data_IF_071769469503
#
_entry.id   IF_071769469503
#
_cell.length_a   1.000
_cell.length_b   1.000
_cell.length_c   1.000
_cell.angle_alpha   90.00
_cell.angle_beta   90.00
_cell.angle_gamma   90.00
#
_symmetry.space_group_name_H-M   'P 1'
#
loop_
_entity.id
_entity.type
_entity.pdbx_description
1 polymer ?
#
# COMPACT_ATOMS: atom_id res chain seq x y z
N UNK A 1 -13.26 5.53 -1.81
CA UNK A 1 -12.05 5.97 -1.44
C UNK A 1 -11.47 5.88 -0.31
N UNK A 2 -11.44 5.50 0.46
CA UNK A 2 -11.23 4.27 1.62
C UNK A 2 -9.62 4.07 1.92
N UNK A 3 -9.14 3.80 0.72
CA UNK A 3 -7.81 2.76 0.36
C UNK A 3 -6.28 3.84 0.17
N UNK A 4 -6.55 5.17 0.13
CA UNK A 4 -5.68 5.88 0.20
C UNK A 4 -5.16 6.57 1.10
N UNK A 5 -5.45 6.32 2.29
CA UNK A 5 -5.08 7.81 3.64
C UNK A 5 -4.03 6.47 4.45
N UNK A 6 -3.63 7.31 5.37
CA UNK A 6 -2.77 7.03 6.24
C UNK A 6 -3.11 5.60 6.85
N UNK A 7 -4.39 5.78 7.43
CA UNK A 7 -5.10 4.70 8.47
C UNK A 7 -4.79 3.34 7.64
N UNK A 8 -4.95 3.57 6.47
CA UNK A 8 -4.85 2.11 5.12
C UNK A 8 -3.57 1.82 5.55
N UNK A 9 -2.47 2.52 5.33
CA UNK A 9 -1.15 2.54 5.14
C UNK A 9 -0.59 2.07 6.98
N UNK A 10 -1.13 2.38 7.50
CA UNK A 10 -0.79 1.88 9.02
C UNK A 10 -1.13 0.65 8.81
N UNK A 11 -2.55 0.12 8.77
CA UNK A 11 -2.95 -1.25 8.74
C UNK A 11 -2.03 -1.85 7.68
N UNK A 12 -1.75 -1.94 6.91
CA UNK A 12 -0.65 -2.64 6.15
C UNK A 12 0.47 -2.90 6.94
N UNK A 13 0.88 -1.78 7.00
CA UNK A 13 2.45 -2.03 8.14
C UNK A 13 2.56 -3.09 9.25
N UNK A 14 1.36 -2.65 10.18
CA UNK A 14 0.59 -3.38 11.17
C UNK A 14 0.47 -4.96 10.79
N UNK A 15 -0.27 -5.36 9.88
CA UNK A 15 -0.08 -6.47 9.34
C UNK A 15 1.16 -7.38 8.98
N UNK A 16 1.52 -6.50 7.86
CA UNK A 16 3.18 -6.53 7.90
C UNK A 16 4.57 -7.16 8.76
N UNK A 17 4.07 -6.35 10.00
CA UNK A 17 4.95 -6.72 11.24
C UNK A 17 4.48 -7.76 12.13
N UNK A 18 3.04 -7.97 12.00
CA UNK A 18 2.29 -9.37 12.94
C UNK A 18 3.01 -10.18 12.17
N UNK A 19 2.92 -10.45 10.24
CA UNK A 19 3.20 -11.38 9.35
C UNK A 19 4.71 -12.41 9.57
N UNK A 20 5.51 -10.74 9.94
CA UNK A 20 7.07 -11.00 10.14
C UNK A 20 7.44 -11.94 11.33
N UNK A 21 6.64 -12.09 12.92
CA UNK A 21 7.02 -12.45 13.58
C UNK A 21 8.62 -12.51 14.24
N UNK A 22 8.95 -13.42 14.70
CA UNK A 22 10.39 -14.03 14.80
C UNK A 22 10.76 -13.57 13.66
N UNK A 23 10.80 -12.98 12.68
CA UNK A 23 11.80 -12.85 11.51
C UNK A 23 11.59 -11.11 11.40
N UNK A 24 10.86 -10.44 12.06
CA UNK A 24 11.24 -8.78 11.87
C UNK A 24 12.41 -8.29 11.99
N UNK A 25 13.25 -8.64 12.63
CA UNK A 25 14.66 -8.00 12.29
C UNK A 25 15.08 -8.63 11.04
N UNK A 26 14.72 -9.16 10.25
CA UNK A 26 15.46 -10.07 9.00
C UNK A 26 14.79 -9.16 7.98
N UNK A 27 13.22 -8.90 8.17
CA UNK A 27 12.40 -8.69 7.05
C UNK A 27 12.60 -6.74 7.19
N UNK A 28 12.73 -6.13 8.79
CA UNK A 28 12.91 -4.95 8.67
C UNK A 28 13.91 -4.20 8.91
N UNK A 29 14.76 -3.09 7.80
CA UNK A 29 15.78 -2.26 8.72
C UNK A 29 15.46 -1.11 8.46
N UNK A 30 15.96 -0.22 9.46
CA UNK A 30 16.29 1.46 9.35
C UNK A 30 17.98 1.08 9.43
N UNK A 31 17.92 1.92 7.92
CA UNK A 31 18.68 2.31 6.95
C UNK A 31 19.63 3.42 7.48
N UNK A 32 19.16 4.20 8.54
CA UNK A 32 19.39 5.50 9.09
C UNK A 32 18.58 6.40 8.48
N UNK A 33 19.26 7.76 8.52
CA UNK A 33 18.49 9.19 8.52
C UNK A 33 18.88 10.19 7.48
N UNK A 34 18.22 10.35 6.44
CA UNK A 34 17.99 11.00 5.65
C UNK A 34 17.47 12.17 5.20
N UNK A 35 17.80 13.28 4.92
CA UNK A 35 17.33 14.24 4.03
C UNK A 35 16.36 14.16 2.73
N UNK A 36 14.91 14.83 3.17
CA UNK A 36 14.20 14.80 1.85
C UNK A 36 13.25 15.99 2.21
N UNK A 37 14.08 17.28 1.04
CA UNK A 37 12.94 18.45 0.62
C UNK A 37 13.22 18.82 1.98
N UNK A 38 14.17 18.71 2.79
CA UNK A 38 14.15 19.83 4.00
C UNK A 38 13.42 19.35 5.40
N UNK A 39 13.10 17.87 4.95
CA UNK A 39 12.71 17.16 6.00
C UNK A 39 13.83 16.10 6.56
N UNK A 40 13.92 16.08 7.52
CA UNK A 40 14.63 14.88 8.32
C UNK A 40 13.74 13.59 8.42
N UNK A 41 14.12 12.31 7.50
CA UNK A 41 13.50 11.30 7.42
C UNK A 41 13.71 9.96 7.83
N UNK A 42 13.13 9.20 8.28
CA UNK A 42 13.80 7.70 8.89
C UNK A 42 13.77 6.75 7.30
N UNK A 43 14.81 6.08 6.99
CA UNK A 43 14.85 5.43 5.65
C UNK A 43 14.60 4.18 6.59
N UNK A 44 13.27 3.15 6.51
CA UNK A 44 12.94 1.93 6.59
C UNK A 44 12.96 1.03 5.06
N UNK A 45 13.20 -0.06 5.42
CA UNK A 45 13.26 -0.90 4.31
C UNK A 45 12.56 -2.66 5.09
N UNK A 46 11.83 -3.18 4.04
CA UNK A 46 10.81 -3.92 4.42
C UNK A 46 11.55 -5.08 3.34
N UNK A 47 11.92 -6.59 3.45
CA UNK A 47 12.32 -7.18 2.45
C UNK A 47 12.10 -8.54 2.90
N UNK A 48 11.24 -9.29 1.52
CA UNK A 48 10.65 -10.52 2.34
C UNK A 48 10.85 -11.71 1.32
N UNK A 49 12.73 -12.57 1.65
CA UNK A 49 12.65 -13.42 0.70
C UNK A 49 12.25 -14.53 0.13
N UNK A 50 10.76 -14.18 1.15
CA UNK A 50 10.02 -15.74 0.68
C UNK A 50 9.52 -14.95 0.02
N UNK A 51 8.48 -13.68 -0.81
CA UNK A 51 7.76 -13.58 -1.86
C UNK A 51 7.40 -14.34 -2.80
N UNK A 52 6.58 -14.99 -3.03
CA UNK A 52 5.85 -15.50 -4.18
C UNK A 52 4.40 -15.54 -4.67
N UNK A 53 4.58 -16.17 -5.60
CA UNK A 53 2.98 -16.25 -6.14
C UNK A 53 2.20 -17.68 -5.93
N UNK A 54 0.82 -17.35 -5.42
CA UNK A 54 -0.08 -18.59 -4.59
C UNK A 54 -1.62 -18.86 -5.65
N UNK A 55 -1.68 -19.93 -5.80
CA UNK A 55 -3.03 -20.15 -6.51
C UNK A 55 -4.19 -19.83 -4.65
N UNK A 56 -5.21 -19.19 -5.60
CA UNK A 56 -6.07 -18.84 -4.32
C UNK A 56 -7.45 -19.32 -5.49
N UNK A 57 -7.85 -19.69 -4.79
CA UNK A 57 -9.51 -20.22 -4.73
C UNK A 57 -10.92 -19.40 -4.34
N UNK A 58 -11.21 -18.28 -5.75
CA UNK A 58 -12.33 -17.48 -5.09
C UNK A 58 -13.39 -18.24 -4.58
N UNK A 59 -13.88 -17.59 -3.46
CA UNK A 59 -15.62 -17.76 -2.59
C UNK A 59 -16.38 -17.37 -3.31
N UNK A 60 -17.56 -17.73 -2.77
CA UNK A 60 -19.10 -17.06 -3.44
C UNK A 60 -18.90 -15.84 -2.65
N UNK A 61 -19.05 -14.93 -3.63
CA UNK A 61 -19.88 -13.28 -3.48
C UNK A 61 -17.83 -12.59 -3.24
N UNK A 62 -16.62 -12.98 -3.29
CA UNK A 62 -15.65 -12.62 -3.60
C UNK A 62 -15.62 -11.90 -4.74
N UNK A 63 -14.68 -10.75 -4.84
CA UNK A 63 -14.45 -9.87 -6.06
C UNK A 63 -12.67 -9.66 -5.58
N UNK A 64 -11.75 -9.31 -6.52
CA UNK A 64 -10.36 -8.88 -6.45
C UNK A 64 -9.98 -7.98 -5.18
N UNK A 65 -11.38 -7.19 -5.22
CA UNK A 65 -11.19 -5.35 -4.39
C UNK A 65 -10.95 -6.10 -2.98
N UNK A 66 -12.53 -7.41 -2.37
CA UNK A 66 -12.65 -7.63 -1.26
C UNK A 66 -11.60 -8.76 -1.08
N UNK A 67 -11.08 -9.64 -1.76
CA UNK A 67 -9.93 -10.52 -1.91
C UNK A 67 -8.50 -9.97 -1.04
N UNK A 68 -8.17 -8.74 -2.00
CA UNK A 68 -7.09 -8.00 -1.55
C UNK A 68 -6.98 -7.45 -0.19
N UNK A 69 -8.46 -6.91 0.28
CA UNK A 69 -8.84 -6.13 1.24
C UNK A 69 -8.16 -7.28 2.49
N UNK A 70 -9.26 -8.24 2.20
CA UNK A 70 -8.94 -9.55 3.48
C UNK A 70 -7.81 -10.44 3.42
N UNK A 71 -6.90 -9.92 2.45
CA UNK A 71 -5.48 -10.49 2.92
C UNK A 71 -4.46 -9.40 2.67
N UNK A 72 -4.78 -8.07 3.00
CA UNK A 72 -3.98 -7.24 2.46
C UNK A 72 -3.16 -7.07 1.86
N UNK A 73 -3.62 -7.43 0.45
CA UNK A 73 -2.47 -7.27 -0.51
C UNK A 73 -3.17 -6.14 -1.57
N UNK A 74 -2.35 -5.63 -2.97
CA UNK A 74 -2.67 -4.21 -3.79
C UNK A 74 -3.81 -5.06 -4.74
N UNK A 75 -5.26 -4.58 -4.99
CA UNK A 75 -5.76 -4.96 -5.60
C UNK A 75 -5.51 -4.73 -7.11
N UNK A 76 -4.30 -3.58 -7.40
CA UNK A 76 -3.87 -3.63 -8.91
C UNK A 76 -2.94 -4.64 -9.29
N UNK A 77 -2.35 -5.36 -8.39
CA UNK A 77 -1.31 -6.22 -8.87
C UNK A 77 -2.35 -7.69 -8.80
N UNK A 78 -3.54 -8.09 -7.95
CA UNK A 78 -4.24 -9.04 -8.14
C UNK A 78 -4.70 -9.13 -9.65
N UNK A 79 -5.54 -8.07 -10.36
CA UNK A 79 -5.63 -7.63 -11.39
C UNK A 79 -4.39 -7.82 -12.64
N UNK A 80 -3.47 -7.06 -12.22
CA UNK A 80 -2.52 -7.76 -13.20
C UNK A 80 -2.54 -8.84 -13.49
N UNK A 81 -1.40 -9.42 -12.14
CA UNK A 81 -1.35 -10.99 -11.82
C UNK A 81 -2.37 -12.07 -12.67
N UNK A 82 -3.41 -11.76 -12.69
CA UNK A 82 -4.78 -12.45 -13.87
C UNK A 82 -5.22 -11.51 -15.02
N UNK A 83 -4.75 -10.85 -15.50
CA UNK A 83 -4.94 -9.93 -17.00
C UNK A 83 -5.71 -10.86 -18.02
N UNK A 84 -5.20 -11.97 -18.16
CA UNK A 84 -5.17 -13.21 -19.48
C UNK A 84 -6.96 -13.78 -18.99
N UNK A 85 -7.03 -13.66 -17.61
CA UNK A 85 -8.41 -14.11 -17.45
C UNK A 85 -9.72 -12.75 -16.74
N UNK A 86 -9.03 -12.16 -16.32
CA UNK A 86 -9.99 -11.09 -15.86
C UNK A 86 -10.04 -9.93 -16.16
N UNK A 87 -11.05 -9.27 -16.39
CA UNK A 87 -10.47 -7.92 -16.72
C UNK A 87 -11.13 -6.90 -16.34
N UNK A 88 -11.73 -7.23 -14.94
CA UNK A 88 -12.10 -6.12 -13.89
C UNK A 88 -12.41 -6.90 -12.42
N UNK A 89 -12.62 -6.05 -11.48
CA UNK A 89 -12.22 -6.45 -10.01
C UNK A 89 -13.53 -7.46 -9.60
N UNK A 90 -14.50 -7.21 -10.58
CA UNK A 90 -15.82 -8.21 -9.99
C UNK A 90 -16.10 -9.85 -11.36
N UNK A 91 -15.23 -9.56 -12.07
CA UNK A 91 -15.23 -10.34 -12.99
C UNK A 91 -14.60 -11.97 -12.81
N UNK A 92 -14.37 -12.28 -11.95
CA UNK A 92 -13.91 -13.68 -11.26
C UNK A 92 -15.28 -14.49 -10.24
N UNK A 93 -15.30 -15.84 -10.53
CA UNK A 93 -16.36 -16.64 -10.12
C UNK A 93 -15.96 -17.68 -9.03
N UNK A 94 -17.00 -17.69 -8.40
CA UNK A 94 -16.76 -18.58 -7.31
C UNK A 94 -16.21 -20.60 -7.75
N UNK A 95 -15.56 -20.28 -7.17
CA UNK A 95 -14.45 -21.68 -7.99
C UNK A 95 -13.56 -21.16 -8.91
N UNK A 96 -13.18 -20.14 -9.28
CA UNK A 96 -12.17 -19.91 -10.06
C UNK A 96 -10.79 -19.18 -9.22
N UNK A 97 -9.82 -20.62 -10.26
CA UNK A 97 -8.91 -20.15 -9.24
C UNK A 97 -7.86 -19.06 -10.10
N UNK A 98 -7.52 -17.97 -8.94
CA UNK A 98 -6.45 -16.70 -9.59
C UNK A 98 -5.15 -17.26 -9.08
N UNK A 99 -4.32 -16.15 -9.56
CA UNK A 99 -3.11 -16.04 -8.57
C UNK A 99 -2.69 -14.63 -7.60
N UNK A 100 -2.21 -14.93 -6.42
CA UNK A 100 -2.15 -14.04 -5.62
C UNK A 100 -0.56 -14.01 -5.09
N UNK A 101 0.05 -12.66 -5.15
CA UNK A 101 0.95 -13.14 -4.13
C UNK A 101 0.71 -13.21 -2.10
N UNK A 102 1.96 -13.63 -1.78
CA UNK A 102 2.00 -14.17 -0.34
C UNK A 102 1.93 -13.05 0.68
N UNK A 103 2.35 -11.99 0.53
CA UNK A 103 2.82 -10.34 0.95
C UNK A 103 2.62 -9.24 -0.25
N UNK A 104 2.45 -8.29 0.45
CA UNK A 104 1.76 -7.12 -0.40
C UNK A 104 3.01 -6.67 -1.76
N UNK A 105 4.40 -6.58 -1.36
CA UNK A 105 5.47 -6.26 -1.99
C UNK A 105 6.63 -7.41 -1.88
N UNK A 106 7.58 -7.38 -2.21
CA UNK A 106 9.42 -8.16 -1.97
C UNK A 106 9.70 -6.90 -0.85
N UNK A 107 9.35 -6.10 -1.73
CA UNK A 107 10.26 -4.79 -1.23
C UNK A 107 10.09 -4.12 -0.65
N UNK A 108 9.66 -3.01 0.17
CA UNK A 108 9.16 -1.99 0.53
C UNK A 108 10.01 -0.75 1.30
N UNK A 109 9.71 0.06 0.85
CA UNK A 109 10.82 1.26 1.14
C UNK A 109 9.87 2.60 1.80
N UNK A 110 10.18 2.89 2.76
CA UNK A 110 9.43 4.09 3.36
C UNK A 110 10.50 5.08 4.06
N UNK A 111 10.07 6.28 3.58
CA UNK A 111 10.58 8.07 4.36
C UNK A 111 9.89 8.38 5.56
N UNK A 112 10.18 7.86 6.61
CA UNK A 112 9.09 8.21 7.75
C UNK A 112 9.28 9.98 8.28
N UNK A 113 8.77 10.95 7.70
CA UNK A 113 8.54 12.02 8.55
C UNK A 113 9.37 11.69 10.03
N UNK A 114 10.54 12.30 10.43
CA UNK A 114 10.57 12.01 12.11
C UNK A 114 10.12 13.26 12.86
N UNK A 115 9.89 14.36 12.52
CA UNK A 115 8.32 15.16 13.41
C UNK A 115 7.06 14.63 13.14
N UNK A 116 6.52 14.27 11.91
CA UNK A 116 5.10 13.94 12.05
C UNK A 116 4.58 12.74 12.26
N UNK A 117 6.15 11.82 12.00
CA UNK A 117 6.14 10.02 12.03
C UNK A 117 4.90 9.64 11.06
N UNK A 118 4.99 10.43 10.05
CA UNK A 118 3.57 9.64 8.75
C UNK A 118 4.99 9.29 7.49
N UNK A 119 4.48 8.37 6.80
CA UNK A 119 5.41 8.22 5.52
C UNK A 119 4.99 9.88 4.12
N UNK A 120 6.20 9.73 4.01
CA UNK A 120 6.48 11.18 2.72
C UNK A 120 6.65 10.39 1.62
N UNK A 121 7.47 9.25 1.57
CA UNK A 121 7.59 8.32 0.64
C UNK A 121 7.25 6.82 0.72
N UNK A 122 6.32 6.16 -0.19
CA UNK A 122 6.31 4.66 0.14
C UNK A 122 6.53 4.49 -0.97
N UNK A 123 7.21 3.32 -1.20
CA UNK A 123 7.80 2.56 -2.39
C UNK A 123 7.50 1.44 -2.68
N UNK A 124 6.68 0.38 -3.16
CA UNK A 124 6.65 -0.94 -3.16
C UNK A 124 7.10 -1.55 -4.72
N UNK A 125 8.09 -2.50 -4.42
CA UNK A 125 8.50 -3.30 -5.25
C UNK A 125 8.12 -4.96 -5.71
N UNK A 126 7.73 -5.31 -6.98
CA UNK A 126 7.49 -7.15 -7.08
C UNK A 126 8.73 -7.70 -7.19
N UNK A 127 8.25 -8.75 -8.13
CA UNK A 127 9.69 -9.31 -8.60
C UNK A 127 10.26 -8.65 -10.14
N UNK A 128 9.44 -7.52 -10.28
CA UNK A 128 9.60 -7.11 -11.73
C UNK A 128 10.49 -5.81 -11.39
N UNK A 129 10.30 -5.28 -10.45
CA UNK A 129 10.99 -4.00 -10.13
C UNK A 129 9.90 -3.09 -8.96
N UNK A 130 9.87 -1.79 -9.29
CA UNK A 130 8.94 -0.80 -8.95
C UNK A 130 7.31 -0.95 -9.41
N UNK A 131 6.69 -1.09 -8.74
CA UNK A 131 5.06 -1.40 -8.73
C UNK A 131 4.51 -0.74 -7.98
N UNK A 132 4.23 0.68 -7.02
CA UNK A 132 3.82 1.38 -6.91
C UNK A 132 4.60 2.28 -6.22
N UNK A 133 4.20 4.35 -6.24
CA UNK A 133 4.99 5.14 -5.53
C UNK A 133 4.10 6.09 -5.34
N UNK A 134 4.13 6.18 -3.89
CA UNK A 134 3.39 7.18 -3.43
C UNK A 134 4.47 8.55 -2.62
N UNK A 135 4.03 9.49 -3.14
CA UNK A 135 4.54 10.75 -2.62
C UNK A 135 4.09 11.63 -2.04
N UNK A 136 4.14 12.51 -0.37
CA UNK A 136 3.36 12.95 0.13
C UNK A 136 3.61 14.49 0.30
N UNK A 137 3.87 15.53 -0.49
CA UNK A 137 4.30 16.63 -0.48
C UNK A 137 3.08 17.58 0.42
N UNK A 138 3.82 18.53 1.13
CA UNK A 138 2.93 19.40 1.74
C UNK A 138 1.73 18.96 2.52
N UNK A 139 2.53 18.46 3.78
CA UNK A 139 1.57 17.71 4.59
C UNK A 139 1.30 18.51 5.75
N UNK A 140 0.24 18.72 5.76
CA UNK A 140 -1.00 18.97 7.12
C UNK A 140 -1.70 17.93 7.57
N UNK A 141 -1.07 18.28 9.46
CA UNK A 141 -1.58 16.84 10.04
C UNK A 141 -2.49 17.43 10.88
N UNK A 142 -4.00 16.91 10.60
CA UNK A 142 -4.99 17.51 11.09
C UNK A 142 -5.67 18.96 10.92
N UNK A 143 -5.76 19.15 9.17
CA UNK A 143 -5.88 20.33 9.20
C UNK A 143 -7.39 21.21 9.17
N UNK A 144 -7.98 22.16 9.95
CA UNK A 144 -8.75 22.86 9.51
C UNK A 144 -9.65 22.79 8.36
N UNK A 145 -10.41 21.92 8.05
CA UNK A 145 -11.42 22.34 6.60
C UNK A 145 -12.62 22.82 6.95
N UNK A 146 -12.86 23.85 6.02
CA UNK A 146 -14.37 24.04 6.17
C UNK A 146 -15.22 23.77 5.64
N UNK A 147 -16.46 23.80 5.47
CA UNK A 147 -17.54 23.29 4.73
C UNK A 147 -17.46 23.78 3.24
N UNK A 148 -17.21 25.12 3.21
CA UNK A 148 -16.94 25.71 1.88
C UNK A 148 -16.26 24.86 1.23
N UNK A 149 -14.87 24.29 1.71
CA UNK A 149 -14.08 23.52 0.73
C UNK A 149 -14.34 22.80 0.18
N UNK A 150 -15.81 22.05 0.31
CA UNK A 150 -16.49 20.88 -0.41
C UNK A 150 -17.50 21.26 -1.52
N UNK A 151 -17.34 22.98 -1.59
CA UNK A 151 -18.22 23.04 -2.71
C UNK A 151 -17.33 23.73 -4.11
N UNK A 152 -18.30 23.60 -4.93
CA UNK A 152 -17.58 23.87 -6.12
C UNK A 152 -17.06 25.53 -6.40
N UNK A 153 -17.85 26.33 -5.39
CA UNK A 153 -17.45 27.46 -5.27
C UNK A 153 -16.32 28.36 -4.69
N UNK A 154 -15.71 26.91 -4.05
CA UNK A 154 -14.55 27.47 -2.95
C UNK A 154 -13.07 27.53 -4.13
N UNK A 155 -12.74 28.89 -3.75
CA UNK A 155 -11.58 29.59 -4.37
C UNK A 155 -10.64 29.17 -4.66
N UNK A 156 -10.15 28.05 -3.11
CA UNK A 156 -9.11 27.41 -3.24
C UNK A 156 -8.51 26.25 -4.53
N UNK A 157 -9.60 25.71 -5.34
CA UNK A 157 -9.46 25.34 -6.31
C UNK A 157 -9.15 25.27 -7.92
N UNK A 158 -9.46 27.06 -8.17
CA UNK A 158 -8.59 27.50 -9.23
C UNK A 158 -9.59 27.04 -10.49
N UNK A 159 -10.69 26.90 -10.19
CA UNK A 159 -11.34 26.46 -11.45
C UNK A 159 -11.79 27.83 -11.92
#
# INVERSE_FOLDING_TARGET
>A
MKEAGYDYFAELIRNAIIKAGDNFDSYFKCQGEIELDNHACYLITAEYPDYKYETYTVKKGETLITIARDKHLSEYMLLELNEKKVSHYDDIKNGQMIVIPNVYGNKIILYIDKELLVPRIIRVYDDKGLFESYEYHDLEINPKIVEEEFTKEYKGYGF
#
